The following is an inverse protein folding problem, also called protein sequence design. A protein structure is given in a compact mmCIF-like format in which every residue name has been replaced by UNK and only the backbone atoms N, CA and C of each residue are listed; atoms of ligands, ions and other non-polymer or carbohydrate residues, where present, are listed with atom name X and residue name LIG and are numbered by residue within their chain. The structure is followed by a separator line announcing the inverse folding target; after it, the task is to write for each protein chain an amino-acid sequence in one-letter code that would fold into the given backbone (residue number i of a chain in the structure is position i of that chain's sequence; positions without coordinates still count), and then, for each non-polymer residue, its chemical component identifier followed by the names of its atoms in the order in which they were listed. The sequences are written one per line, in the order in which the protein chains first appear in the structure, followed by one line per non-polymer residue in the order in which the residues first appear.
data_IF_953535069697
#
_entry.id   IF_953535069697
#
_cell.length_a   1.000
_cell.length_b   1.000
_cell.length_c   1.000
_cell.angle_alpha   90.00
_cell.angle_beta   90.00
_cell.angle_gamma   90.00
#
_symmetry.space_group_name_H-M   'P 1'
#
loop_
_entity.id
_entity.type
_entity.pdbx_description
1 polymer ?
#
# COMPACT_ATOMS: atom_id res chain seq x y z
N UNK A 1 9.37 8.08 19.36
CA UNK A 1 8.78 6.70 19.49
C UNK A 1 8.82 6.39 17.89
N UNK A 2 8.93 5.19 17.56
CA UNK A 2 9.21 4.35 16.01
C UNK A 2 8.31 4.08 15.36
N UNK A 3 7.81 4.77 14.80
CA UNK A 3 6.35 4.51 14.02
C UNK A 3 6.17 3.25 13.30
N UNK A 4 5.46 2.59 13.31
CA UNK A 4 5.06 1.18 12.68
C UNK A 4 4.17 1.11 11.52
N UNK A 5 4.24 0.20 10.76
CA UNK A 5 2.76 -0.36 9.51
C UNK A 5 2.62 -1.51 9.87
N UNK A 6 1.71 -1.97 10.44
CA UNK A 6 1.02 -3.10 10.34
C UNK A 6 0.53 -3.68 8.87
N UNK A 7 0.24 -4.60 8.72
CA UNK A 7 -0.60 -5.23 7.78
C UNK A 7 -1.22 -6.48 7.58
N UNK A 8 -2.78 -7.03 7.02
CA UNK A 8 -3.27 -7.82 6.87
C UNK A 8 -3.09 -8.37 5.70
N UNK A 9 -3.38 -9.63 5.38
CA UNK A 9 -3.11 -10.24 4.26
C UNK A 9 -4.45 -10.66 4.26
N UNK A 10 -5.03 -10.97 2.70
CA UNK A 10 -6.25 -12.20 2.79
C UNK A 10 -6.24 -13.38 2.86
N UNK A 11 -6.95 -14.03 3.68
CA UNK A 11 -7.08 -15.39 4.48
C UNK A 11 -5.83 -15.91 5.13
N UNK A 12 -5.12 -15.46 5.44
CA UNK A 12 -4.11 -15.62 6.61
C UNK A 12 -3.42 -14.93 7.57
N UNK A 13 -3.76 -15.08 8.77
CA UNK A 13 -3.56 -14.53 9.96
C UNK A 13 -1.69 -14.10 9.93
N UNK A 14 -0.98 -14.14 8.66
CA UNK A 14 0.02 -13.17 8.76
C UNK A 14 0.38 -11.94 9.14
N UNK A 15 0.56 -11.06 10.19
CA UNK A 15 0.49 -9.89 10.15
C UNK A 15 1.99 -9.60 9.78
N UNK A 16 2.55 -9.26 8.99
CA UNK A 16 3.83 -8.43 8.39
C UNK A 16 3.97 -6.87 9.47
N UNK A 17 5.53 -6.39 9.91
CA UNK A 17 5.33 -5.50 10.27
C UNK A 17 6.23 -4.70 9.82
N UNK A 18 5.97 -3.30 8.91
CA UNK A 18 7.17 -2.94 8.61
C UNK A 18 7.30 -1.17 9.30
N UNK A 19 8.73 -0.65 9.28
CA UNK A 19 9.26 0.21 10.58
C UNK A 19 9.13 1.44 9.20
N UNK A 20 8.93 1.75 8.42
CA UNK A 20 8.53 2.96 7.60
C UNK A 20 7.87 2.70 6.28
N UNK A 21 6.74 3.62 5.83
CA UNK A 21 6.22 3.80 4.75
C UNK A 21 6.89 3.44 3.59
N UNK A 22 8.29 3.58 3.17
CA UNK A 22 8.85 3.31 1.93
C UNK A 22 9.14 2.06 1.99
N UNK A 23 9.84 1.27 3.20
CA UNK A 23 9.62 -0.17 3.14
C UNK A 23 8.27 -1.04 2.55
N UNK A 24 7.40 -0.39 3.44
CA UNK A 24 6.24 -1.50 3.01
C UNK A 24 5.70 -1.23 1.63
N UNK A 25 5.83 0.25 0.97
CA UNK A 25 5.60 0.25 -0.69
C UNK A 25 6.55 -0.33 -1.35
N UNK A 26 7.92 -0.28 -0.81
CA UNK A 26 8.61 -1.47 -1.73
C UNK A 26 8.38 -2.69 -1.42
N UNK A 27 7.99 -3.58 -0.79
CA UNK A 27 7.46 -4.50 -0.34
C UNK A 27 6.40 -5.05 -1.36
N UNK A 28 5.57 -4.12 -1.15
CA UNK A 28 4.42 -4.04 -2.56
C UNK A 28 4.51 -4.38 -3.68
N UNK A 29 5.57 -3.37 -4.34
CA UNK A 29 6.12 -3.27 -5.98
C UNK A 29 6.88 -4.10 -6.04
N UNK A 30 8.11 -4.21 -5.56
CA UNK A 30 8.95 -5.67 -5.70
C UNK A 30 8.61 -6.96 -5.19
N UNK A 31 7.94 -7.96 -4.28
CA UNK A 31 7.74 -8.70 -3.98
C UNK A 31 6.59 -9.24 -4.54
N UNK A 32 5.44 -8.57 -5.20
CA UNK A 32 3.86 -9.15 -5.43
C UNK A 32 3.43 -9.19 -3.89
N UNK A 33 3.59 -8.65 -3.09
CA UNK A 33 2.95 -8.12 -1.55
C UNK A 33 1.74 -7.26 -1.87
N UNK A 34 0.25 -7.86 -1.73
CA UNK A 34 -0.66 -7.09 -1.61
C UNK A 34 -1.44 -7.08 -0.56
N UNK A 35 -1.29 -6.27 1.01
CA UNK A 35 -2.09 -6.14 2.24
C UNK A 35 -4.06 -5.82 1.40
N UNK A 36 -4.79 -6.41 2.62
CA UNK A 36 -6.01 -5.91 2.65
C UNK A 36 -6.08 -4.51 3.54
N UNK A 37 -5.37 -4.78 4.17
CA UNK A 37 -5.76 -3.16 5.42
C UNK A 37 -3.96 -2.76 5.82
N UNK A 38 -4.32 -1.49 5.69
CA UNK A 38 -2.75 -1.19 6.67
C UNK A 38 -2.86 -0.11 7.55
N UNK A 39 -2.56 -0.44 9.05
CA UNK A 39 -2.62 0.09 10.03
C UNK A 39 -1.49 0.69 10.28
N UNK A 40 -1.18 2.47 10.51
CA UNK A 40 -0.22 2.94 11.39
C UNK A 40 -0.26 2.43 12.57
N UNK A 41 0.73 2.23 13.63
CA UNK A 41 0.70 2.13 14.90
C UNK A 41 1.70 3.54 15.31
N UNK A 42 1.48 4.47 15.55
CA UNK A 42 2.21 5.69 16.37
C UNK A 42 2.29 5.45 17.91
N UNK A 43 1.12 4.28 19.07
CA UNK A 43 1.39 4.28 20.15
C UNK A 43 0.65 2.80 20.45
N UNK A 44 0.95 2.07 21.39
CA UNK A 44 0.11 0.99 21.75
C UNK A 44 -1.15 1.40 21.60
N UNK A 45 -1.98 2.14 21.70
CA UNK A 45 -3.41 2.46 21.75
C UNK A 45 -3.88 3.08 20.39
N UNK A 46 -3.12 3.48 19.61
CA UNK A 46 -3.37 4.73 18.72
C UNK A 46 -3.24 3.71 17.18
N UNK A 47 -4.01 3.42 16.22
CA UNK A 47 -3.72 2.89 15.34
C UNK A 47 -4.69 3.40 14.27
N UNK A 48 -4.50 3.72 13.13
CA UNK A 48 -4.64 4.64 12.23
C UNK A 48 -4.80 3.65 10.73
N UNK A 49 -6.29 3.39 10.22
CA UNK A 49 -6.45 2.95 8.84
C UNK A 49 -5.42 3.69 7.83
N UNK A 50 -4.75 3.60 7.33
CA UNK A 50 -3.87 4.39 6.48
C UNK A 50 -3.68 3.38 4.71
N UNK A 51 -4.60 2.23 4.64
CA UNK A 51 -4.87 1.76 3.11
C UNK A 51 -4.44 2.81 2.26
N UNK A 52 -5.80 3.27 1.93
CA UNK A 52 -5.76 4.51 0.94
C UNK A 52 -4.29 5.23 0.71
N UNK A 53 -3.85 5.96 1.69
CA UNK A 53 -2.17 6.33 1.19
C UNK A 53 -1.74 5.82 1.07
N UNK A 54 -1.14 4.38 1.14
CA UNK A 54 -0.33 3.18 0.72
C UNK A 54 -0.62 3.05 -0.50
N UNK A 55 -1.63 2.62 -0.84
CA UNK A 55 -2.51 3.15 -2.21
C UNK A 55 -2.02 4.05 -3.24
N UNK A 56 -2.16 4.94 -3.05
CA UNK A 56 -1.67 6.01 -3.49
C UNK A 56 -0.42 6.04 -3.75
N UNK A 57 0.60 5.83 -2.64
CA UNK A 57 1.81 5.87 -2.48
C UNK A 57 2.64 4.85 -3.69
N UNK A 58 2.03 3.49 -3.90
CA UNK A 58 2.18 2.55 -4.84
C UNK A 58 2.16 3.49 -5.92
N UNK A 59 0.97 3.97 -6.54
CA UNK A 59 0.91 4.51 -7.85
C UNK A 59 1.89 5.63 -7.84
N UNK A 60 2.13 6.53 -6.77
CA UNK A 60 3.29 7.48 -7.03
C UNK A 60 4.39 7.20 -7.15
N UNK A 61 5.07 5.56 -6.97
CA UNK A 61 6.16 4.76 -6.56
C UNK A 61 6.29 4.52 -8.49
N UNK A 62 4.99 3.57 -9.06
CA UNK A 62 5.60 3.27 -9.88
C UNK A 62 5.50 4.74 -11.17
N UNK A 63 5.00 5.60 -11.24
CA UNK A 63 4.49 6.60 -12.09
C UNK A 63 6.00 7.85 -11.96
N UNK A 64 6.38 7.20 -10.65
CA UNK A 64 8.31 7.99 -11.05
C UNK A 64 9.23 7.13 -11.60
N UNK A 65 8.94 5.61 -11.72
CA UNK A 65 9.58 4.70 -12.33
C UNK A 65 9.41 4.56 -13.78
N UNK A 66 7.82 5.35 -14.28
CA UNK A 66 7.77 5.57 -15.53
C UNK A 66 6.99 3.65 -15.96
N UNK A 67 6.78 3.23 -14.85
CA UNK A 67 5.98 1.71 -15.11
C UNK A 67 4.74 1.40 -14.90
N UNK A 68 4.15 0.74 -15.67
CA UNK A 68 2.62 0.32 -15.01
C UNK A 68 2.67 -0.74 -13.68
N UNK A 69 1.22 -0.11 -13.60
CA UNK A 69 0.87 -1.19 -12.08
C UNK A 69 0.75 -2.78 -12.58
N UNK A 70 1.70 -3.26 -12.24
CA UNK A 70 1.32 -4.65 -11.82
C UNK A 70 -0.29 -5.30 -11.78
N UNK A 71 -1.02 -6.25 -12.12
CA UNK A 71 -2.16 -7.06 -11.84
C UNK A 71 -2.28 -6.73 -10.14
N UNK A 72 -1.66 -7.17 -9.47
CA UNK A 72 -1.00 -7.50 -8.19
C UNK A 72 -1.51 -5.70 -7.96
N UNK A 73 -0.38 -4.63 -8.13
CA UNK A 73 -0.74 -3.81 -7.74
C UNK A 73 -1.91 -2.91 -7.74
N UNK A 74 -2.65 -3.05 -8.67
CA UNK A 74 -3.75 -2.94 -9.36
C UNK A 74 -4.60 -3.17 -8.74
N UNK A 75 -4.84 -5.01 -8.74
CA UNK A 75 -6.01 -5.02 -7.91
C UNK A 75 -5.76 -4.93 -6.05
N UNK A 76 -4.99 -4.32 -5.81
CA UNK A 76 -5.06 -3.96 -4.64
C UNK A 76 -5.22 -2.28 -4.58
N UNK A 77 -4.66 -1.52 -5.28
CA UNK A 77 -5.23 -0.20 -5.71
C UNK A 77 -6.94 0.18 -6.16
N UNK A 78 -7.17 -0.66 -7.04
CA UNK A 78 -8.61 -0.90 -7.15
C UNK A 78 -9.27 -1.14 -6.27
N UNK A 79 -9.08 -2.08 -5.45
CA UNK A 79 -10.05 -2.84 -4.24
C UNK A 79 -10.27 -1.64 -3.08
N UNK A 80 -8.83 -0.24 -2.75
CA UNK A 80 -8.68 0.49 -2.04
C UNK A 80 -9.27 1.95 -2.24
N UNK A 81 -8.59 2.50 -3.42
CA UNK A 81 -8.93 4.04 -3.97
C UNK A 81 -10.48 3.81 -5.06
N UNK A 82 -10.41 2.69 -5.15
CA UNK A 82 -11.29 2.30 -6.42
C UNK A 82 -10.95 2.86 -7.91
N UNK A 83 -11.62 2.16 -8.94
CA UNK A 83 -10.97 1.86 -10.20
C UNK A 83 -10.87 2.88 -11.04
N UNK A 84 -11.51 4.17 -10.83
CA UNK A 84 -11.65 5.47 -11.32
C UNK A 84 -10.46 6.04 -10.39
N UNK A 85 -10.14 6.39 -9.43
CA UNK A 85 -9.04 6.92 -8.52
C UNK A 85 -7.25 6.01 -9.29
N UNK A 86 -7.78 4.71 -9.51
CA UNK A 86 -6.46 4.13 -10.19
C UNK A 86 -6.00 4.43 -11.23
N UNK A 87 -6.63 4.76 -12.46
CA UNK A 87 -6.71 5.26 -13.86
C UNK A 87 -6.17 6.46 -14.03
N UNK A 88 -7.32 7.24 -13.42
CA UNK A 88 -6.54 8.84 -13.88
C UNK A 88 -5.50 9.01 -13.12
N UNK A 89 -4.90 8.56 -12.43
CA UNK A 89 -3.68 8.53 -12.06
C UNK A 89 -2.00 8.58 -12.31
N UNK A 90 -2.70 6.94 -13.62
CA UNK A 90 -1.63 6.90 -14.64
C UNK A 90 -1.72 7.56 -15.59
N UNK A 91 -2.88 8.40 -16.10
CA UNK A 91 -3.18 8.53 -17.84
C UNK A 91 -2.24 10.37 -17.51
N UNK A 92 -1.87 10.80 -15.95
CA UNK A 92 -1.52 12.26 -15.89
C UNK A 92 -0.22 12.44 -16.25
N UNK A 93 0.51 11.46 -16.36
CA UNK A 93 1.87 11.53 -16.72
C UNK A 93 2.84 11.76 -18.14
#
# INVERSE_FOLDING_TARGET
MTRKFITDLFTGKEHQSFTSREELIRAITANGFAPDTVHEVEAPAICNDVTDDIAWGVVEFRRADGDDLTDLERDFVEQTIGIEAARSSMEAA
#
